data_IF_245546212709
#
_entry.id   IF_245546212709
#
_cell.length_a   1.000
_cell.length_b   1.000
_cell.length_c   1.000
_cell.angle_alpha   90.00
_cell.angle_beta   90.00
_cell.angle_gamma   90.00
#
_symmetry.space_group_name_H-M   'P 1'
#
loop_
_entity.id
_entity.type
_entity.pdbx_description
1 polymer ?
#
# COMPACT_ATOMS: atom_id res chain seq x y z
N UNK A 1 -6.85 20.00 10.57
CA UNK A 1 -7.93 18.70 10.35
C UNK A 1 -7.10 17.48 10.72
N UNK A 2 -5.98 17.63 10.81
CA UNK A 2 -4.60 16.19 10.77
C UNK A 2 -4.69 15.98 12.12
N UNK A 3 -4.47 17.11 13.10
CA UNK A 3 -4.44 16.81 14.23
C UNK A 3 -5.57 16.27 15.22
N UNK A 4 -6.63 16.74 14.56
CA UNK A 4 -8.09 16.43 15.20
C UNK A 4 -7.85 14.58 15.33
N UNK A 5 -8.10 14.40 13.73
CA UNK A 5 -8.07 12.77 13.75
C UNK A 5 -7.09 12.00 14.23
N UNK A 6 -5.54 12.87 14.26
CA UNK A 6 -4.74 11.94 15.27
C UNK A 6 -5.19 12.05 16.76
N UNK A 7 -5.47 13.35 16.96
CA UNK A 7 -5.71 13.27 18.42
C UNK A 7 -6.75 11.90 18.75
N UNK A 8 -8.03 11.69 18.12
CA UNK A 8 -9.00 10.66 18.45
C UNK A 8 -8.30 9.55 18.11
N UNK A 9 -7.98 9.55 17.22
CA UNK A 9 -7.07 7.89 17.27
C UNK A 9 -6.19 7.45 18.51
N UNK A 10 -5.49 8.49 18.98
CA UNK A 10 -4.50 8.46 19.97
C UNK A 10 -5.76 7.76 21.33
N UNK A 11 -6.99 8.29 21.17
CA UNK A 11 -7.60 8.15 22.34
C UNK A 11 -8.70 6.53 22.06
N UNK A 12 -8.62 6.09 20.72
CA UNK A 12 -9.56 5.04 20.40
C UNK A 12 -8.65 3.65 21.11
N UNK A 13 -9.53 3.12 21.84
CA UNK A 13 -9.22 2.40 22.44
C UNK A 13 -9.70 0.39 21.78
N UNK A 14 -10.59 0.68 20.87
CA UNK A 14 -11.39 -0.44 20.12
C UNK A 14 -10.71 -0.26 18.43
N UNK A 15 -10.51 -1.11 18.57
CA UNK A 15 -9.81 -1.95 16.58
C UNK A 15 -10.65 -1.52 15.95
N UNK A 16 -11.97 -1.48 15.85
CA UNK A 16 -13.23 -1.00 15.37
C UNK A 16 -13.15 0.12 15.02
N UNK A 17 -13.21 0.84 16.68
CA UNK A 17 -13.22 2.96 16.31
C UNK A 17 -11.95 3.08 15.35
N UNK A 18 -11.09 2.40 15.71
CA UNK A 18 -9.78 2.67 15.18
C UNK A 18 -9.44 2.92 13.50
N UNK A 19 -9.92 1.92 12.99
CA UNK A 19 -10.69 1.76 11.22
C UNK A 19 -12.00 2.92 10.89
N UNK A 20 -12.74 3.06 11.74
CA UNK A 20 -13.77 4.17 11.55
C UNK A 20 -13.17 5.66 11.83
N UNK A 21 -12.44 5.99 12.51
CA UNK A 21 -11.84 7.16 12.77
C UNK A 21 -10.69 7.23 11.45
N UNK A 22 -9.78 5.87 10.93
CA UNK A 22 -8.87 6.02 9.64
C UNK A 22 -9.95 6.56 8.49
N UNK A 23 -11.32 5.88 8.10
CA UNK A 23 -12.03 6.20 7.05
C UNK A 23 -12.33 7.43 7.17
N UNK A 24 -13.01 8.05 8.23
CA UNK A 24 -13.47 9.34 8.23
C UNK A 24 -12.26 10.21 7.89
N UNK A 25 -10.91 9.82 8.47
CA UNK A 25 -10.04 10.95 8.26
C UNK A 25 -9.75 11.08 6.78
N UNK A 26 -9.68 9.79 5.73
CA UNK A 26 -9.09 9.62 4.25
C UNK A 26 -10.77 10.33 4.07
N UNK A 27 -11.57 10.39 4.28
CA UNK A 27 -12.59 10.66 2.98
C UNK A 27 -12.76 12.13 3.46
N UNK A 28 -12.50 12.98 4.81
CA UNK A 28 -12.53 14.07 4.65
C UNK A 28 -11.51 14.76 3.65
N UNK A 29 -10.06 13.95 4.13
CA UNK A 29 -8.99 14.95 2.60
C UNK A 29 -8.95 14.51 1.59
N UNK A 30 -9.89 13.43 1.41
CA UNK A 30 -10.14 13.10 -0.06
C UNK A 30 -10.92 13.93 -0.71
N UNK A 31 -11.81 14.55 -0.12
CA UNK A 31 -13.29 15.87 -0.56
C UNK A 31 -12.17 16.52 -1.51
N UNK A 32 -13.15 16.63 -2.98
CA UNK A 32 -12.83 17.88 -3.77
C UNK A 32 -12.78 19.28 -3.08
N UNK A 33 -12.08 20.12 -4.08
CA UNK A 33 -11.26 20.30 -5.02
C UNK A 33 -9.71 20.69 -4.32
N UNK A 34 -9.32 19.93 -2.97
CA UNK A 34 -8.32 20.05 -2.15
C UNK A 34 -6.78 20.26 -2.93
N UNK A 35 -6.59 19.19 -4.15
CA UNK A 35 -5.64 18.46 -4.44
C UNK A 35 -4.48 19.33 -5.84
N UNK A 36 -4.98 20.26 -6.10
CA UNK A 36 -3.73 21.35 -7.48
C UNK A 36 -2.87 21.93 -6.22
N UNK A 37 -2.58 22.53 -5.41
CA UNK A 37 -1.26 22.75 -4.55
C UNK A 37 -0.76 21.48 -4.33
N UNK A 38 0.41 21.77 -4.38
CA UNK A 38 1.31 20.80 -4.42
C UNK A 38 2.07 20.32 -2.50
N UNK A 39 1.38 21.46 -1.52
CA UNK A 39 1.89 21.81 -0.70
C UNK A 39 0.64 20.95 0.05
N UNK A 40 -0.99 21.12 -0.61
CA UNK A 40 -1.45 20.27 -0.13
C UNK A 40 -1.59 18.81 -0.28
N UNK A 41 -0.77 18.43 -1.19
CA UNK A 41 -0.39 17.03 -2.16
C UNK A 41 0.17 16.86 -1.26
N UNK A 42 1.93 17.20 -0.41
CA UNK A 42 2.66 16.49 0.12
C UNK A 42 2.05 16.56 1.89
N UNK A 43 1.29 17.86 1.98
CA UNK A 43 0.35 17.29 3.42
C UNK A 43 -0.38 16.28 3.64
N UNK A 44 -1.33 15.92 2.61
CA UNK A 44 -2.19 15.11 2.51
C UNK A 44 -1.70 13.61 2.51
N UNK A 45 -0.75 13.24 1.32
CA UNK A 45 -0.42 12.33 1.34
C UNK A 45 0.30 11.46 2.45
N UNK A 46 0.75 12.20 3.39
CA UNK A 46 1.57 11.33 4.58
C UNK A 46 0.42 10.59 5.52
N UNK A 47 -0.99 11.95 5.40
CA UNK A 47 -2.13 12.08 6.49
C UNK A 47 -2.92 10.50 5.74
N UNK A 48 -3.43 10.55 4.88
CA UNK A 48 -4.04 9.49 3.95
C UNK A 48 -2.98 7.98 4.13
N UNK A 49 -1.44 8.23 4.01
CA UNK A 49 -0.90 7.20 4.48
C UNK A 49 -0.96 6.14 5.40
N UNK A 50 -0.85 7.52 6.57
CA UNK A 50 -0.67 7.18 8.29
C UNK A 50 -1.83 6.13 8.40
N UNK A 51 -3.31 7.01 7.86
CA UNK A 51 -4.42 6.10 8.20
C UNK A 51 -4.35 4.77 7.43
N UNK A 52 -3.96 4.84 6.49
CA UNK A 52 -4.12 3.47 5.58
C UNK A 52 -3.44 2.05 6.55
N UNK A 53 -1.84 3.15 6.99
CA UNK A 53 -0.87 2.16 7.91
C UNK A 53 -1.52 1.74 8.99
N UNK A 54 -2.34 2.10 9.73
CA UNK A 54 -3.06 1.89 10.77
C UNK A 54 -4.21 0.57 10.51
N UNK A 55 -4.69 0.75 9.62
CA UNK A 55 -6.07 -0.02 9.27
C UNK A 55 -5.64 -1.23 8.95
N UNK A 56 -4.30 -1.32 8.22
CA UNK A 56 -3.82 -2.59 8.22
C UNK A 56 -3.06 -3.11 9.86
N UNK A 57 -2.50 -2.51 10.03
CA UNK A 57 -1.89 -3.06 11.45
C UNK A 57 -3.23 -3.38 12.42
N UNK A 58 -4.62 -2.80 12.43
CA UNK A 58 -5.37 -3.51 12.90
C UNK A 58 -6.21 -4.71 12.70
N UNK A 59 -6.29 -4.79 11.17
CA UNK A 59 -6.85 -5.91 10.30
C UNK A 59 -5.64 -6.99 10.46
N UNK A 60 -4.51 -7.08 10.45
CA UNK A 60 -3.55 -8.06 11.17
C UNK A 60 -3.52 -8.52 12.52
N UNK A 61 -3.73 -7.72 13.28
CA UNK A 61 -4.45 -8.32 14.47
C UNK A 61 -5.60 -8.74 14.53
N UNK A 62 -6.77 -9.14 13.67
CA UNK A 62 -7.75 -9.30 13.70
C UNK A 62 -8.15 -11.05 13.00
N UNK A 63 -7.34 -11.54 12.57
CA UNK A 63 -7.34 -12.56 11.03
C UNK A 63 -8.24 -13.73 11.74
N UNK A 64 -9.05 -13.66 12.69
CA UNK A 64 -9.93 -14.42 12.99
C UNK A 64 -11.35 -14.49 11.96
N UNK A 65 -11.69 -12.94 12.03
CA UNK A 65 -12.50 -12.58 11.04
C UNK A 65 -13.23 -13.45 10.21
N UNK A 66 -13.78 -13.98 9.16
CA UNK A 66 -14.38 -15.14 8.30
C UNK A 66 -14.07 -13.58 7.20
N UNK A 67 -14.28 -12.78 6.85
CA UNK A 67 -14.12 -11.84 6.13
C UNK A 67 -12.75 -10.98 5.79
N UNK A 68 -11.92 -11.63 6.56
CA UNK A 68 -10.33 -11.13 6.59
C UNK A 68 -9.74 -10.61 5.49
N UNK A 69 -10.09 -11.75 4.76
CA UNK A 69 -9.00 -11.60 3.23
C UNK A 69 -9.52 -10.83 2.45
N UNK A 70 -11.50 -10.87 2.64
CA UNK A 70 -12.17 -9.84 1.51
C UNK A 70 -12.02 -8.34 2.22
N UNK A 71 -11.99 -7.87 3.58
CA UNK A 71 -12.20 -6.77 4.07
C UNK A 71 -10.60 -5.78 3.72
N UNK A 72 -9.21 -6.85 3.73
CA UNK A 72 -7.73 -6.50 2.84
C UNK A 72 -7.89 -6.04 1.93
N UNK A 73 -8.72 -6.87 0.73
CA UNK A 73 -8.55 -6.72 -0.72
C UNK A 73 -9.40 -5.42 -1.21
N UNK A 74 -10.38 -5.21 -0.09
CA UNK A 74 -11.45 -4.02 -0.03
C UNK A 74 -10.80 -2.92 0.42
N UNK A 75 -10.02 -3.02 1.15
CA UNK A 75 -8.96 -1.95 1.63
C UNK A 75 -8.30 -1.41 0.94
N UNK A 76 -7.07 -2.44 -0.06
CA UNK A 76 -6.17 -2.28 -1.45
C UNK A 76 -7.18 -1.69 -2.38
N UNK A 77 -8.24 -1.98 -2.48
CA UNK A 77 -8.84 -1.05 -3.91
C UNK A 77 -9.02 0.59 -3.33
N UNK A 78 -8.95 0.68 -2.52
CA UNK A 78 -9.18 1.89 -1.65
C UNK A 78 -7.83 2.69 -1.58
N UNK A 79 -6.52 2.05 -1.10
CA UNK A 79 -5.11 2.45 -0.93
C UNK A 79 -4.98 2.86 -2.48
N UNK A 80 -5.38 1.87 -3.71
CA UNK A 80 -4.63 1.75 -5.25
C UNK A 80 -5.37 3.37 -5.66
N UNK A 81 -6.84 3.76 -5.12
CA UNK A 81 -7.65 4.90 -6.00
C UNK A 81 -6.39 6.21 -5.33
N UNK A 82 -7.05 5.98 -4.06
CA UNK A 82 -6.05 7.38 -3.46
C UNK A 82 -4.49 7.56 -3.94
N UNK A 83 -3.88 6.36 -3.56
CA UNK A 83 -2.53 6.71 -4.55
C UNK A 83 -2.40 6.37 -5.71
N UNK A 84 -3.46 5.86 -6.64
CA UNK A 84 -3.53 6.96 -8.26
C UNK A 84 -3.62 8.24 -8.83
N UNK A 85 -4.27 8.61 -7.55
CA UNK A 85 -4.54 9.95 -7.64
C UNK A 85 -3.41 10.89 -7.09
N UNK A 86 -2.90 10.57 -5.98
CA UNK A 86 -2.13 11.28 -5.73
C UNK A 86 -0.97 11.23 -6.39
N UNK A 87 -0.45 10.04 -7.24
CA UNK A 87 1.01 10.11 -8.21
C UNK A 87 0.58 10.21 -9.38
N UNK A 88 -0.80 10.73 -9.75
CA UNK A 88 -1.31 11.43 -11.27
C UNK A 88 -1.11 12.55 -10.56
N UNK A 89 -1.33 13.51 -9.92
CA UNK A 89 -0.66 15.26 -8.94
C UNK A 89 0.68 14.94 -9.01
N UNK A 90 1.23 13.97 -8.52
CA UNK A 90 2.42 14.03 -8.49
C UNK A 90 3.75 14.51 -9.39
N UNK A 91 2.92 13.42 -10.82
CA UNK A 91 3.41 13.76 -11.74
C UNK A 91 3.66 15.04 -12.62
N UNK A 92 2.60 15.27 -12.13
CA UNK A 92 2.74 16.84 -12.75
C UNK A 92 3.04 17.97 -11.93
N UNK A 93 3.30 18.03 -11.03
CA UNK A 93 3.53 18.96 -9.70
C UNK A 93 5.28 18.53 -10.06
N UNK A 94 5.73 17.68 -9.69
CA UNK A 94 7.41 17.64 -9.03
C UNK A 94 7.81 16.66 -10.05
N UNK A 95 9.26 16.97 -10.60
CA UNK A 95 10.32 16.11 -11.30
C UNK A 95 10.35 14.91 -10.48
N UNK A 96 10.99 13.72 -10.99
CA UNK A 96 11.22 12.51 -10.92
C UNK A 96 12.19 12.10 -9.35
N UNK A 97 13.23 12.63 -8.96
CA UNK A 97 14.20 12.74 -7.87
C UNK A 97 13.49 13.70 -6.83
N UNK A 98 12.51 14.60 -6.93
CA UNK A 98 12.17 15.53 -6.26
C UNK A 98 11.34 14.97 -5.08
N UNK A 99 11.96 15.46 -3.83
CA UNK A 99 11.40 14.05 -2.40
C UNK A 99 10.04 14.17 -2.13
N UNK A 100 9.28 14.98 -2.36
CA UNK A 100 7.67 15.01 -2.27
C UNK A 100 6.93 13.35 -3.31
N UNK A 101 7.84 13.64 -4.46
CA UNK A 101 7.15 12.84 -5.26
C UNK A 101 7.71 11.22 -4.51
N UNK A 102 8.96 11.43 -4.10
CA UNK A 102 9.69 9.97 -4.09
C UNK A 102 9.05 9.63 -2.64
N UNK A 103 8.44 10.51 -2.22
CA UNK A 103 7.91 10.57 -0.58
C UNK A 103 6.64 9.61 -1.01
N UNK A 104 6.02 9.97 -1.85
CA UNK A 104 4.71 9.36 -1.98
C UNK A 104 4.93 7.82 -2.33
N UNK A 105 6.27 7.68 -3.31
CA UNK A 105 6.43 5.97 -3.77
C UNK A 105 6.98 5.40 -2.07
N UNK A 106 7.41 5.71 -1.75
CA UNK A 106 7.92 5.47 -0.43
C UNK A 106 6.85 4.75 0.48
N UNK A 107 5.01 5.67 0.67
CA UNK A 107 4.17 5.52 1.42
C UNK A 107 4.05 4.68 0.53
N UNK A 108 3.39 4.53 -1.03
CA UNK A 108 2.98 3.33 -1.76
C UNK A 108 3.29 2.24 -1.61
N UNK A 109 4.72 1.82 -1.96
CA UNK A 109 5.23 0.52 -1.52
C UNK A 109 5.21 0.30 -0.18
N UNK A 110 5.66 1.15 0.90
CA UNK A 110 5.45 0.21 1.97
C UNK A 110 3.65 -0.04 2.19
N UNK A 111 3.26 0.42 1.71
CA UNK A 111 1.71 -0.02 2.02
C UNK A 111 1.51 -1.47 0.83
N UNK A 112 1.74 -1.57 -0.68
CA UNK A 112 1.84 -2.40 -0.80
C UNK A 112 2.86 -3.60 -0.11
N UNK A 113 3.63 -3.59 0.81
CA UNK A 113 4.34 -4.73 1.62
C UNK A 113 3.31 -5.31 2.34
N UNK A 114 2.20 -4.21 3.00
CA UNK A 114 1.99 -4.20 4.35
C UNK A 114 0.49 -5.35 3.72
N UNK A 115 -0.08 -4.87 2.37
CA UNK A 115 -1.10 -5.55 1.87
C UNK A 115 -0.24 -6.54 1.05
N UNK A 116 0.76 -7.36 0.90
CA UNK A 116 1.43 -8.41 -0.22
C UNK A 116 -0.05 -9.52 -0.55
N UNK A 117 -0.76 -9.92 0.72
CA UNK A 117 -2.26 -10.83 0.15
C UNK A 117 -3.00 -10.08 -0.83
N UNK A 118 -3.22 -8.74 -1.14
CA UNK A 118 -4.01 -8.29 -1.31
C UNK A 118 -3.35 -7.27 -2.74
N UNK A 119 -2.51 -7.13 -2.51
CA UNK A 119 -1.81 -5.92 -3.87
C UNK A 119 -1.34 -6.61 -5.27
N UNK A 120 -1.94 -5.91 -6.47
CA UNK A 120 -1.59 -6.36 -7.69
C UNK A 120 -0.53 -6.02 -8.41
N UNK A 121 -0.28 -6.94 -9.09
CA UNK A 121 1.17 -6.94 -10.01
C UNK A 121 1.36 -5.78 -10.78
N UNK A 122 0.50 -5.34 -11.04
CA UNK A 122 0.61 -3.57 -12.23
C UNK A 122 0.95 -2.76 -11.43
N UNK A 123 0.79 -2.89 -9.75
CA UNK A 123 0.77 -1.96 -9.13
C UNK A 123 2.39 -1.66 -8.55
N UNK A 124 2.88 -2.98 -8.60
CA UNK A 124 4.15 -3.15 -8.00
C UNK A 124 5.15 -2.76 -9.55
N UNK A 125 4.61 -3.11 -10.37
CA UNK A 125 5.49 -2.60 -11.51
C UNK A 125 5.23 -1.22 -11.70
N UNK A 126 4.01 -0.60 -11.74
CA UNK A 126 3.75 0.53 -11.70
C UNK A 126 4.83 1.42 -10.61
N UNK A 127 5.23 1.18 -9.66
CA UNK A 127 6.14 1.73 -8.38
C UNK A 127 7.31 1.38 -8.76
N UNK A 128 8.21 -0.08 -9.55
CA UNK A 128 9.26 0.00 -9.70
C UNK A 128 9.54 0.53 -10.61
N UNK A 129 8.86 0.64 -12.21
CA UNK A 129 9.17 1.15 -12.87
C UNK A 129 9.78 3.00 -12.71
N UNK A 130 8.60 3.63 -11.54
CA UNK A 130 8.58 5.11 -11.31
C UNK A 130 9.88 5.19 -10.60
N UNK A 131 10.25 4.22 -9.60
CA UNK A 131 11.18 4.11 -8.74
C UNK A 131 12.70 4.08 -9.76
N UNK A 132 12.56 3.46 -10.87
CA UNK A 132 14.15 3.16 -11.86
C UNK A 132 13.91 4.64 -12.56
N UNK A 133 12.94 4.79 -13.16
CA UNK A 133 13.01 6.12 -13.79
C UNK A 133 13.58 7.31 -13.01
N UNK A 134 13.52 7.38 -11.33
CA UNK A 134 13.55 8.15 -10.64
C UNK A 134 15.26 8.55 -10.15
N UNK A 135 15.63 6.95 -10.16
CA UNK A 135 16.87 6.84 -9.95
C UNK A 135 18.21 6.93 -11.15
N UNK A 136 17.57 6.66 -12.23
CA UNK A 136 18.34 7.00 -13.26
C UNK A 136 18.09 8.26 -13.92
N UNK A 137 17.36 9.36 -13.66
CA UNK A 137 17.08 10.80 -14.20
C UNK A 137 18.61 11.62 -12.75
N UNK A 138 17.99 10.83 -11.13
CA UNK A 138 18.92 11.47 -9.95
C UNK A 138 20.51 10.88 -10.93
N UNK A 139 20.81 10.05 -11.48
CA UNK A 139 22.17 9.66 -11.61
C UNK A 139 22.81 10.78 -12.78
N UNK A 140 21.73 11.29 -13.67
CA UNK A 140 22.12 11.60 -14.97
C UNK A 140 22.30 13.47 -14.62
N UNK A 141 21.86 13.94 -13.57
CA UNK A 141 21.15 15.24 -13.47
C UNK A 141 22.63 15.83 -12.71
N UNK A 142 23.23 16.95 -13.24
CA UNK A 142 24.56 17.34 -12.50
C UNK A 142 24.42 18.09 -11.44
N UNK A 143 23.06 18.36 -10.87
CA UNK A 143 23.36 19.32 -9.90
C UNK A 143 21.72 18.90 -8.92
N UNK A 144 21.63 18.43 -8.20
CA UNK A 144 20.59 17.99 -7.38
C UNK A 144 20.91 18.32 -5.95
N UNK A 145 19.64 19.43 -5.22
CA UNK A 145 19.60 19.73 -4.18
C UNK A 145 18.95 18.31 -3.52
N UNK A 146 19.40 18.01 -2.27
CA UNK A 146 18.91 16.69 -1.30
C UNK A 146 18.96 15.23 -1.70
N UNK A 147 20.35 14.82 -2.94
CA UNK A 147 20.59 13.79 -4.00
C UNK A 147 20.70 12.78 -2.88
N UNK A 148 21.59 13.08 -1.93
CA UNK A 148 21.78 12.01 -0.53
C UNK A 148 20.15 11.41 -0.25
N UNK A 149 19.47 12.74 -0.01
CA UNK A 149 17.74 12.26 0.58
C UNK A 149 17.24 11.12 -0.09
N UNK A 150 17.23 12.03 -1.85
CA UNK A 150 16.43 11.20 -2.47
C UNK A 150 17.29 9.76 -2.99
N UNK A 151 18.24 9.43 -3.07
CA UNK A 151 18.67 8.21 -3.07
C UNK A 151 18.27 7.62 -1.58
N UNK A 152 17.94 7.70 -0.64
CA UNK A 152 17.60 6.79 0.38
C UNK A 152 16.60 6.49 -0.16
N UNK A 153 15.31 7.11 -0.35
CA UNK A 153 14.14 7.13 -0.83
C UNK A 153 13.83 6.23 -1.67
N UNK A 154 14.59 6.25 -2.74
CA UNK A 154 14.88 5.22 -3.97
C UNK A 154 15.38 4.21 -3.13
N UNK A 155 16.05 3.98 -2.71
CA UNK A 155 16.63 2.59 -1.98
C UNK A 155 15.63 2.04 -1.12
N UNK A 156 14.83 2.81 -0.25
CA UNK A 156 13.25 2.87 0.49
C UNK A 156 12.38 1.87 -0.42
N UNK A 157 12.14 2.33 -1.31
CA UNK A 157 11.32 2.13 -2.34
C UNK A 157 11.65 0.40 -3.23
N UNK A 158 12.62 0.45 -3.41
CA UNK A 158 13.86 -0.73 -4.21
C UNK A 158 13.20 -2.00 -2.34
N UNK A 159 13.72 -1.36 -1.64
CA UNK A 159 13.76 -2.73 -0.33
C UNK A 159 12.09 -2.99 -0.37
N UNK A 160 11.35 -2.16 -0.18
CA UNK A 160 10.03 -2.10 0.10
C UNK A 160 9.53 -3.49 -1.19
N UNK A 161 9.64 -2.96 -2.35
CA UNK A 161 9.15 -3.65 -3.30
C UNK A 161 9.32 -5.38 -3.53
N UNK A 162 10.96 -5.34 -3.38
CA UNK A 162 11.96 -6.79 -2.95
C UNK A 162 10.53 -7.54 -2.31
N UNK A 163 10.67 -6.98 -0.86
CA UNK A 163 9.86 -7.93 0.34
C UNK A 163 8.42 -8.22 -0.14
N UNK A 164 8.05 -7.03 -0.94
CA UNK A 164 6.59 -7.15 -1.15
C UNK A 164 6.25 -7.97 -2.21
N UNK A 165 6.99 -8.45 -3.29
CA UNK A 165 7.28 -9.50 -4.35
C UNK A 165 7.48 -11.13 -3.32
N UNK A 166 8.56 -10.66 -2.88
CA UNK A 166 8.92 -12.52 -1.92
C UNK A 166 7.44 -12.61 -1.22
N UNK A 167 6.88 -11.93 -0.09
CA UNK A 167 5.87 -12.15 0.57
C UNK A 167 4.57 -12.73 -0.38
N UNK A 168 4.39 -11.99 -1.31
CA UNK A 168 3.09 -12.54 -2.98
C UNK A 168 3.82 -13.69 -3.37
N UNK A 169 4.58 -14.17 -3.74
CA UNK A 169 5.24 -15.48 -3.69
C UNK A 169 4.73 -16.56 -2.98
N UNK A 170 5.33 -16.18 -1.76
CA UNK A 170 4.81 -16.87 -0.54
C UNK A 170 3.65 -17.25 0.10
N UNK A 171 2.94 -16.24 -0.46
CA UNK A 171 1.11 -16.25 -0.39
C UNK A 171 0.57 -17.46 -1.45
N UNK A 172 1.00 -16.73 -2.96
CA UNK A 172 -0.02 -17.48 -3.86
C UNK A 172 0.77 -18.87 -3.53
N UNK A 173 2.01 -19.44 -3.51
CA UNK A 173 2.56 -20.72 -3.13
C UNK A 173 1.64 -21.54 -1.81
N UNK A 174 1.35 -20.71 -0.83
CA UNK A 174 0.05 -21.35 0.15
C UNK A 174 -1.25 -21.72 0.00
N UNK A 175 -1.67 -21.05 -1.44
CA UNK A 175 -3.09 -21.36 -1.89
C UNK A 175 -3.16 -22.09 -2.96
N UNK A 176 -1.62 -22.37 -3.60
CA UNK A 176 -1.81 -23.36 -4.65
C UNK A 176 -1.64 -24.71 -3.62
N UNK A 177 -1.29 -25.07 -2.77
CA UNK A 177 -1.05 -26.24 -2.23
C UNK A 177 -2.13 -26.49 -1.15
N UNK A 178 -3.43 -25.62 -0.85
CA UNK A 178 -4.49 -25.78 -0.35
C UNK A 178 -5.02 -26.52 -1.14
N UNK A 179 -5.46 -25.61 -2.57
CA UNK A 179 -5.92 -26.20 -3.44
C UNK A 179 -5.99 -27.93 -4.08
N UNK A 180 -4.43 -28.00 -3.90
CA UNK A 180 -3.78 -29.42 -4.31
C UNK A 180 -4.38 -30.12 -3.70
N UNK A 181 -4.40 -30.18 -2.09
CA UNK A 181 -4.78 -31.15 -1.21
C UNK A 181 -6.60 -31.55 -0.72
N UNK A 182 -7.59 -30.03 -1.22
CA UNK A 182 -8.93 -30.69 -1.47
C UNK A 182 -9.30 -31.38 -2.88
N UNK A 183 -8.08 -31.19 -3.80
CA UNK A 183 -8.66 -32.37 -4.99
C UNK A 183 -8.31 -33.77 -5.15
N UNK A 184 -7.16 -33.65 -3.98
CA UNK A 184 -6.67 -35.10 -3.56
C UNK A 184 -7.73 -35.60 -2.53
N UNK A 185 -8.07 -35.38 -1.78
CA UNK A 185 -9.75 -35.68 -1.13
C UNK A 185 -10.49 -36.30 -1.81
N UNK A 186 -11.28 -35.75 -2.78
CA UNK A 186 -11.88 -35.85 -3.12
C UNK A 186 -11.96 -37.09 -4.50
N UNK A 187 -10.98 -37.20 -4.95
CA UNK A 187 -10.35 -38.81 -5.47
C UNK A 187 -10.54 -40.27 -4.70
N UNK A 188 -10.17 -39.78 -3.59
CA UNK A 188 -10.08 -41.03 -2.52
C UNK A 188 -11.12 -41.39 -2.21
N UNK A 189 -12.35 -40.49 -1.82
CA UNK A 189 -13.73 -41.62 -1.85
C UNK A 189 -14.49 -42.19 -2.76
N UNK A 190 -13.82 -41.92 -4.10
CA UNK A 190 -14.67 -42.45 -5.18
C UNK A 190 -13.90 -43.66 -5.57
N UNK A 191 -12.68 -44.14 -5.31
CA UNK A 191 -12.59 -45.78 -5.12
C UNK A 191 -12.80 -46.86 -4.01
N UNK A 192 -13.42 -46.13 -3.12
CA UNK A 192 -13.89 -47.27 -2.33
C UNK A 192 -15.13 -47.95 -2.39
N UNK A 193 -15.97 -47.62 -3.53
CA UNK A 193 -17.24 -48.75 -4.36
C UNK A 193 -17.20 -49.60 -5.10
N UNK A 194 -16.14 -50.00 -5.58
CA UNK A 194 -15.81 -51.36 -6.66
C UNK A 194 -14.82 -52.09 -5.54
N UNK A 195 -15.57 -53.44 -5.21
CA UNK A 195 -15.12 -54.49 -5.15
C UNK A 195 -16.37 -55.30 -4.49
#
# INVERSE_FOLDING_TARGET
MDHVYACILNTSHYDESVIEVCWEWIDALERPPRMKDARVVSSSQLSIYYAYHMISRVQERMPRRPNHAQSRADTWRRVKRSFDYLWSAAVQLWKPFELDRLDILCSWSYLALQFADAVDEDTIELIENAKTQAAHVLATTIVVENAHQANQRVATVERNIKEARSLVEKLGKKVSKEDNSSEKFIFSESEAHLN
#
